data_IF_088563058396
#
_entry.id   IF_088563058396
#
_cell.length_a   1.000
_cell.length_b   1.000
_cell.length_c   1.000
_cell.angle_alpha   90.00
_cell.angle_beta   90.00
_cell.angle_gamma   90.00
#
_symmetry.space_group_name_H-M   'P 1'
#
loop_
_entity.id
_entity.type
_entity.pdbx_description
1 polymer ?
#
# COMPACT_ATOMS: atom_id res chain seq x y z
N UNK A 1 -30.76 -1.37 7.42
CA UNK A 1 -29.39 -1.41 7.67
C UNK A 1 -28.69 -0.36 8.06
N UNK A 2 -27.86 -1.18 9.67
CA UNK A 2 -26.97 -0.94 10.04
C UNK A 2 -25.70 -0.84 9.68
N UNK A 3 -24.86 0.22 9.21
CA UNK A 3 -23.65 0.71 8.48
C UNK A 3 -22.42 0.20 9.65
N UNK A 4 -21.47 -1.60 9.50
CA UNK A 4 -20.81 -1.81 10.18
C UNK A 4 -20.05 -0.49 10.77
N UNK A 5 -20.04 -0.88 12.19
CA UNK A 5 -19.24 0.49 12.63
C UNK A 5 -17.93 0.27 12.40
N UNK A 6 -17.61 1.65 11.49
CA UNK A 6 -16.09 1.24 11.21
C UNK A 6 -14.58 0.68 12.36
N UNK A 7 -13.50 0.07 11.80
CA UNK A 7 -12.65 -0.63 12.75
C UNK A 7 -12.41 0.11 13.59
N UNK A 8 -12.89 0.05 15.26
CA UNK A 8 -12.53 0.46 16.34
C UNK A 8 -11.01 1.08 15.99
N UNK A 9 -11.16 2.46 16.27
CA UNK A 9 -9.14 3.30 16.50
C UNK A 9 -8.69 2.67 17.46
N UNK A 10 -8.93 1.96 18.80
CA UNK A 10 -8.29 1.46 19.68
C UNK A 10 -8.24 -0.24 18.97
N UNK A 11 -8.74 -0.76 18.36
CA UNK A 11 -8.46 -2.15 18.34
C UNK A 11 -6.71 -2.67 17.92
N UNK A 12 -6.13 -2.06 18.39
CA UNK A 12 -4.35 -2.12 18.42
C UNK A 12 -3.95 -3.01 16.93
N UNK A 13 -4.82 -3.11 16.05
CA UNK A 13 -4.78 -3.23 14.53
C UNK A 13 -3.64 -2.39 13.90
N UNK A 14 -2.12 -2.37 13.27
CA UNK A 14 -1.61 -1.38 12.35
C UNK A 14 -2.42 -1.29 11.06
N UNK A 15 -2.68 -0.11 11.71
CA UNK A 15 -3.54 0.80 10.03
C UNK A 15 -2.48 1.60 8.98
N UNK A 16 -2.69 1.62 7.73
CA UNK A 16 -2.37 2.25 7.07
C UNK A 16 -3.05 3.24 6.31
N UNK A 17 -2.66 4.72 6.00
CA UNK A 17 -3.52 5.88 5.98
C UNK A 17 -2.68 6.32 5.22
N UNK A 18 -3.44 6.34 3.48
CA UNK A 18 -2.54 7.20 3.18
C UNK A 18 -3.28 7.55 1.89
N UNK A 19 -2.56 7.94 0.98
CA UNK A 19 -2.79 8.47 -0.78
C UNK A 19 -2.91 7.36 -1.67
N UNK A 20 -3.77 6.95 -2.26
CA UNK A 20 -3.83 5.77 -3.18
C UNK A 20 -4.91 6.12 -4.40
N UNK A 21 -4.56 5.52 -5.55
CA UNK A 21 -5.20 5.49 -6.74
C UNK A 21 -6.18 4.59 -6.90
N UNK A 22 -7.37 4.53 -6.85
CA UNK A 22 -8.42 3.43 -7.53
C UNK A 22 -8.45 3.51 -9.25
N UNK A 23 -7.91 2.32 -9.72
CA UNK A 23 -8.21 2.23 -11.02
C UNK A 23 -9.79 1.12 -11.61
N UNK A 24 -10.08 2.04 -11.57
CA UNK A 24 -11.41 1.05 -12.36
C UNK A 24 -11.53 0.53 -13.88
N UNK A 25 -12.61 -1.02 -14.31
CA UNK A 25 -12.62 -1.21 -14.95
C UNK A 25 -12.46 -1.24 -16.24
N UNK A 26 -12.80 0.10 -16.62
CA UNK A 26 -12.66 1.27 -17.66
C UNK A 26 -11.77 1.49 -18.21
N UNK A 27 -10.20 1.69 -16.76
CA UNK A 27 -9.12 1.94 -16.63
C UNK A 27 -9.14 3.75 -16.66
N UNK A 28 -10.44 3.97 -16.23
CA UNK A 28 -10.14 5.46 -15.36
C UNK A 28 -9.31 5.29 -13.86
N UNK A 29 -8.98 6.31 -13.52
CA UNK A 29 -7.91 6.34 -12.44
C UNK A 29 -8.71 7.58 -11.79
N UNK A 30 -8.78 7.33 -10.25
CA UNK A 30 -9.01 8.30 -9.67
C UNK A 30 -8.61 8.20 -7.83
N UNK A 31 -8.09 9.67 -7.56
CA UNK A 31 -7.50 9.59 -6.03
C UNK A 31 -8.16 9.78 -5.08
N UNK A 32 -7.83 8.69 -4.05
CA UNK A 32 -7.98 8.56 -3.09
C UNK A 32 -7.38 8.57 -1.69
N UNK A 33 -7.84 8.61 -0.83
CA UNK A 33 -7.30 8.35 0.81
C UNK A 33 -7.79 7.04 1.39
N UNK A 34 -6.81 5.80 1.33
CA UNK A 34 -7.19 4.92 1.57
C UNK A 34 -6.67 4.79 2.96
N UNK A 35 -7.65 3.41 3.56
CA UNK A 35 -7.44 3.24 5.20
C UNK A 35 -7.29 1.64 5.53
N UNK A 36 -6.87 0.95 5.00
CA UNK A 36 -6.32 -0.29 5.14
C UNK A 36 -5.58 -0.72 7.02
N UNK A 37 -6.54 -1.86 7.03
CA UNK A 37 -5.78 -2.87 8.16
C UNK A 37 -5.46 -4.12 7.44
N UNK A 38 -4.41 -5.35 7.84
CA UNK A 38 -4.67 -6.68 7.66
C UNK A 38 -5.41 -7.12 8.70
N UNK A 39 -6.66 -8.38 7.99
CA UNK A 39 -7.37 -8.75 8.74
C UNK A 39 -6.36 -10.06 9.96
N UNK A 40 -5.43 -10.23 9.93
CA UNK A 40 -4.74 -11.04 10.60
C UNK A 40 -3.40 -10.65 10.92
N UNK A 41 -2.99 -10.49 12.36
CA UNK A 41 -1.95 -9.74 12.40
C UNK A 41 -0.53 -10.25 12.76
N UNK A 42 0.53 -10.49 11.23
CA UNK A 42 1.52 -10.70 11.41
C UNK A 42 2.37 -11.39 12.71
N UNK A 43 2.16 -10.18 13.14
CA UNK A 43 2.91 -10.81 14.91
C UNK A 43 2.46 -11.87 15.88
N UNK A 44 1.30 -12.22 15.59
CA UNK A 44 0.88 -13.05 15.88
C UNK A 44 0.74 -14.56 15.30
N UNK A 45 1.58 -14.51 14.20
CA UNK A 45 1.53 -15.83 13.49
C UNK A 45 3.20 -16.11 13.14
N UNK A 46 4.18 -17.13 13.61
CA UNK A 46 5.17 -17.34 13.09
C UNK A 46 5.82 -17.97 11.85
N UNK A 47 6.41 -16.91 10.86
CA UNK A 47 6.62 -17.12 9.74
C UNK A 47 5.58 -17.04 8.94
N UNK A 48 4.45 -16.19 9.46
CA UNK A 48 3.73 -15.20 8.67
C UNK A 48 4.25 -14.39 7.05
N UNK A 49 3.49 -14.79 6.04
CA UNK A 49 4.05 -14.38 4.45
C UNK A 49 2.88 -13.66 4.13
N UNK A 50 3.19 -12.58 3.47
CA UNK A 50 2.06 -11.52 2.71
C UNK A 50 2.18 -12.39 1.11
N UNK A 51 1.35 -13.50 0.95
CA UNK A 51 1.13 -14.05 0.06
C UNK A 51 -0.46 -14.08 -0.95
N UNK A 52 -1.40 -14.51 -1.44
CA UNK A 52 -2.39 -14.96 -1.64
C UNK A 52 -2.98 -14.93 -0.83
N UNK A 53 -2.43 -15.61 0.07
CA UNK A 53 -4.00 -15.93 1.25
C UNK A 53 -4.08 -14.90 2.21
N UNK A 54 -3.01 -13.71 2.40
CA UNK A 54 -3.14 -12.70 2.99
C UNK A 54 -4.47 -11.74 3.05
N UNK A 55 -5.73 -11.36 3.57
CA UNK A 55 -6.61 -10.70 3.48
C UNK A 55 -6.32 -9.78 4.27
N UNK A 56 -7.47 -7.93 3.77
CA UNK A 56 -6.99 -6.96 4.13
C UNK A 56 -8.21 -6.40 4.12
N UNK A 57 -8.83 -5.36 4.87
CA UNK A 57 -9.75 -4.49 4.57
C UNK A 57 -9.42 -2.98 4.69
N UNK A 58 -10.66 -1.98 4.68
CA UNK A 58 -10.54 -0.85 5.03
C UNK A 58 -11.69 -0.29 4.46
N UNK A 59 -11.18 1.15 4.05
CA UNK A 59 -12.09 2.14 3.27
C UNK A 59 -11.27 2.94 2.57
N UNK A 60 -12.23 3.54 1.55
CA UNK A 60 -11.28 4.25 0.89
C UNK A 60 -12.19 5.94 0.22
N UNK A 61 -11.24 6.75 0.47
CA UNK A 61 -12.54 7.88 0.31
C UNK A 61 -11.99 9.02 -0.69
N UNK A 62 -12.91 9.24 -1.51
CA UNK A 62 -12.45 10.21 -2.67
C UNK A 62 -11.56 10.94 -1.89
N UNK A 63 -10.74 11.65 -2.74
CA UNK A 63 -9.50 12.90 -2.23
C UNK A 63 -10.56 14.57 -2.43
N UNK A 64 -11.28 14.43 -3.02
CA UNK A 64 -12.44 15.26 -3.83
C UNK A 64 -13.79 15.19 -4.15
N UNK A 65 -15.03 15.34 -3.84
CA UNK A 65 -15.93 15.35 -4.45
C UNK A 65 -16.00 15.15 -6.14
N UNK A 66 -16.03 14.32 -6.84
CA UNK A 66 -15.93 14.01 -8.13
C UNK A 66 -17.30 13.19 -8.80
N UNK A 67 -17.81 14.17 -9.44
CA UNK A 67 -19.51 14.08 -10.45
C UNK A 67 -19.58 12.76 -10.81
N UNK A 68 -20.09 11.91 -10.83
CA UNK A 68 -20.29 10.62 -11.78
C UNK A 68 -19.37 9.56 -11.65
N UNK A 69 -18.58 9.92 -10.06
CA UNK A 69 -17.70 8.55 -9.68
C UNK A 69 -18.36 8.19 -8.63
N UNK A 70 -18.75 7.21 -8.28
CA UNK A 70 -18.60 6.02 -7.56
C UNK A 70 -18.04 5.00 -7.24
N UNK A 71 -17.24 4.86 -6.59
CA UNK A 71 -16.37 3.73 -5.77
C UNK A 71 -16.66 2.53 -5.81
N UNK A 72 -18.45 2.28 -5.77
CA UNK A 72 -18.70 0.77 -5.70
C UNK A 72 -18.73 0.40 -7.52
N UNK A 73 -18.55 1.19 -8.53
CA UNK A 73 -19.02 0.81 -9.71
C UNK A 73 -17.29 0.70 -10.44
N UNK A 74 -16.25 0.48 -8.93
CA UNK A 74 -14.96 0.26 -9.28
C UNK A 74 -15.08 -0.91 -8.92
N UNK A 75 -15.64 -2.02 -8.19
CA UNK A 75 -15.78 -3.01 -8.07
C UNK A 75 -15.39 -4.29 -8.86
N UNK A 76 -15.00 -5.36 -9.07
CA UNK A 76 -13.55 -5.66 -8.56
C UNK A 76 -12.94 -4.77 -9.36
N UNK A 77 -11.57 -3.82 -8.62
CA UNK A 77 -11.32 -2.90 -8.69
C UNK A 77 -9.55 -2.82 -8.46
N UNK A 78 -8.56 -2.11 -9.00
CA UNK A 78 -7.49 -2.43 -8.11
C UNK A 78 -7.26 -0.86 -7.66
N UNK A 79 -6.54 -0.99 -6.46
CA UNK A 79 -6.03 -0.14 -5.49
C UNK A 79 -4.39 0.05 -6.06
N UNK A 80 -3.85 1.02 -5.92
CA UNK A 80 -2.60 1.46 -6.79
C UNK A 80 -1.96 2.29 -5.33
N UNK A 81 -1.29 2.09 -4.45
CA UNK A 81 -0.44 2.92 -4.16
C UNK A 81 0.95 3.64 -4.33
N UNK A 82 1.25 4.85 -3.81
CA UNK A 82 2.09 5.66 -4.59
C UNK A 82 3.66 5.19 -4.96
N UNK A 83 4.13 4.02 -4.04
CA UNK A 83 4.77 3.20 -4.59
C UNK A 83 5.11 2.13 -5.81
N UNK A 84 3.31 2.08 -6.15
CA UNK A 84 3.02 1.50 -7.52
C UNK A 84 2.67 -0.17 -6.94
N UNK A 85 2.50 -0.06 -5.90
CA UNK A 85 2.05 -1.21 -5.57
C UNK A 85 0.59 -1.60 -5.54
N UNK A 86 0.04 -2.79 -6.26
CA UNK A 86 -1.28 -2.77 -6.37
C UNK A 86 -1.56 -3.85 -5.54
N UNK A 87 -3.61 -3.76 -5.52
CA UNK A 87 -3.82 -5.11 -5.04
C UNK A 87 -5.42 -5.04 -5.42
N UNK A 88 -6.35 -6.43 -6.18
CA UNK A 88 -7.29 -6.21 -6.37
C UNK A 88 -8.52 -5.62 -5.19
N UNK A 89 -9.35 -5.17 -5.20
CA UNK A 89 -10.19 -5.11 -3.97
C UNK A 89 -12.09 -4.98 -4.58
N UNK A 90 -12.26 -5.43 -3.55
CA UNK A 90 -13.95 -5.75 -3.48
C UNK A 90 -14.89 -4.69 -3.00
N UNK A 91 -15.55 -3.89 -3.43
CA UNK A 91 -16.81 -2.61 -2.47
C UNK A 91 -17.36 -3.56 -1.09
N UNK A 92 -17.54 -3.52 -0.40
CA UNK A 92 -18.73 -4.35 0.74
C UNK A 92 -19.37 -3.03 1.48
N UNK A 93 -19.39 -1.67 1.32
CA UNK A 93 -20.41 -1.21 1.72
C UNK A 93 -19.70 0.46 1.88
N UNK A 94 -21.14 1.65 1.90
CA UNK A 94 -19.90 2.70 1.91
C UNK A 94 -21.32 3.99 1.52
N UNK A 95 -21.00 5.25 1.64
CA UNK A 95 -21.53 6.31 1.00
C UNK A 95 -20.63 7.38 -0.20
N UNK A 96 -21.44 8.06 -0.54
CA UNK A 96 -20.92 9.09 -1.52
C UNK A 96 -19.77 9.51 -1.90
N UNK A 97 -18.78 8.98 -2.06
CA UNK A 97 -17.61 9.71 -2.01
C UNK A 97 -16.62 8.80 -1.33
N UNK A 98 -17.45 7.58 -0.43
CA UNK A 98 -16.55 6.62 0.22
C UNK A 98 -17.08 5.29 0.41
N UNK A 99 -16.14 4.43 0.23
CA UNK A 99 -16.51 2.61 -0.16
C UNK A 99 -15.53 2.01 0.66
N UNK A 100 -15.96 1.38 1.44
CA UNK A 100 -15.56 0.20 2.35
C UNK A 100 -15.01 -1.14 1.26
N UNK A 101 -13.72 -1.53 1.72
CA UNK A 101 -13.43 -2.39 0.85
C UNK A 101 -12.47 -3.63 1.48
N UNK A 102 -12.49 -4.57 0.60
CA UNK A 102 -11.68 -5.68 1.13
C UNK A 102 -10.74 -6.63 0.29
N UNK A 103 -9.94 -7.05 0.14
CA UNK A 103 -8.91 -7.69 -0.84
C UNK A 103 -8.40 -8.88 -0.66
N UNK A 104 -8.08 -9.74 -1.56
CA UNK A 104 -7.50 -11.49 -1.60
C UNK A 104 -6.18 -10.72 -2.11
N UNK A 105 -4.95 -11.01 -1.45
CA UNK A 105 -3.21 -11.10 -2.26
C UNK A 105 -2.80 -10.40 -1.03
N UNK A 106 -1.89 -10.01 -1.70
CA UNK A 106 -0.54 -9.07 -0.73
C UNK A 106 -1.51 -7.88 -0.41
N UNK A 107 -1.45 -7.42 0.70
CA UNK A 107 -2.24 -5.74 0.95
C UNK A 107 -0.86 -5.05 -0.14
N UNK A 108 -1.96 -4.60 -0.51
CA UNK A 108 -0.66 -3.30 -1.26
C UNK A 108 -0.07 -2.23 -0.59
N UNK A 109 0.01 -2.20 0.80
CA UNK A 109 0.49 -1.97 1.79
C UNK A 109 1.78 -3.04 2.56
N UNK A 110 2.06 -4.34 2.24
CA UNK A 110 3.40 -5.02 2.48
C UNK A 110 4.88 -4.79 1.29
N UNK A 111 5.42 -4.82 2.11
CA UNK A 111 6.83 -4.46 1.58
C UNK A 111 6.80 -6.09 0.03
N UNK A 112 7.33 -5.86 -1.01
CA UNK A 112 7.54 -6.29 -2.03
C UNK A 112 8.08 -7.86 -1.67
N UNK A 113 7.78 -8.99 -1.40
CA UNK A 113 8.42 -10.03 -1.24
C UNK A 113 9.01 -10.72 -2.14
N UNK A 114 10.98 -10.19 -2.03
CA UNK A 114 11.86 -10.70 -2.89
C UNK A 114 11.57 -11.68 -3.19
N UNK A 115 11.84 -12.70 -3.81
CA UNK A 115 11.58 -14.02 -4.37
C UNK A 115 12.52 -14.97 -3.67
N UNK A 116 13.85 -14.64 -2.76
CA UNK A 116 14.54 -15.30 -2.28
C UNK A 116 15.24 -14.80 -1.22
N UNK A 117 14.46 -13.29 -0.37
CA UNK A 117 15.13 -13.23 1.05
C UNK A 117 14.18 -13.66 2.57
N UNK A 118 15.06 -14.73 2.95
CA UNK A 118 14.53 -14.94 3.81
C UNK A 118 14.02 -14.45 5.20
N UNK A 119 13.53 -14.47 5.86
CA UNK A 119 12.63 -14.10 7.29
C UNK A 119 13.60 -13.00 8.24
N UNK A 120 14.71 -13.81 8.23
CA UNK A 120 15.53 -12.60 9.10
C UNK A 120 16.18 -11.79 8.50
N UNK A 121 16.33 -11.44 6.56
CA UNK A 121 16.96 -10.57 6.12
C UNK A 121 15.69 -9.11 6.54
N UNK A 122 14.76 -9.47 6.00
CA UNK A 122 13.70 -8.41 6.00
C UNK A 122 13.42 -7.78 7.79
N UNK A 123 13.50 -8.75 8.15
CA UNK A 123 13.60 -8.19 10.18
C UNK A 123 14.47 -7.43 10.16
N UNK A 124 16.29 -7.37 9.64
CA UNK A 124 17.37 -7.00 9.46
C UNK A 124 17.04 -5.42 9.02
N UNK A 125 16.29 -5.28 7.46
CA UNK A 125 15.68 -3.83 7.29
C UNK A 125 14.99 -3.36 7.92
N UNK A 126 13.93 -3.58 8.63
CA UNK A 126 13.22 -2.73 9.39
C UNK A 126 13.95 -2.46 10.59
N UNK A 127 14.53 -3.19 10.92
CA UNK A 127 15.28 -2.56 12.59
C UNK A 127 16.59 -1.64 12.24
N UNK A 128 16.93 -1.31 10.84
CA UNK A 128 18.09 -0.50 10.29
C UNK A 128 17.20 1.33 10.36
N UNK A 129 16.60 0.72 9.46
CA UNK A 129 15.58 1.88 9.45
C UNK A 129 15.04 3.04 10.62
N UNK A 130 14.87 2.00 11.62
CA UNK A 130 14.46 2.43 13.41
C UNK A 130 16.18 3.05 13.69
N UNK A 131 16.98 2.66 13.87
CA UNK A 131 18.19 3.02 14.13
C UNK A 131 18.69 4.62 13.35
N UNK A 132 18.60 4.69 11.81
CA UNK A 132 19.33 5.58 11.11
C UNK A 132 18.47 6.73 11.04
N UNK A 133 17.30 7.37 11.84
CA UNK A 133 16.92 8.40 12.38
C UNK A 133 18.08 9.27 12.51
N UNK A 134 19.22 8.83 13.04
CA UNK A 134 20.29 9.60 13.10
C UNK A 134 21.41 9.93 12.15
N UNK A 135 21.35 9.42 10.85
CA UNK A 135 22.65 10.00 9.92
C UNK A 135 22.34 10.27 8.60
N UNK A 136 22.10 11.58 7.96
CA UNK A 136 22.42 12.15 7.05
C UNK A 136 22.45 11.87 5.54
N UNK A 137 21.90 12.19 4.65
CA UNK A 137 22.61 12.79 3.46
C UNK A 137 23.34 11.75 2.62
N UNK A 138 23.26 10.78 1.61
CA UNK A 138 23.90 10.82 0.60
C UNK A 138 23.84 9.83 -0.38
N UNK A 139 22.53 10.22 -1.34
CA UNK A 139 22.41 9.45 -2.64
C UNK A 139 22.36 10.37 -3.96
N UNK A 140 23.19 10.87 -4.02
CA UNK A 140 23.27 11.97 -5.42
C UNK A 140 23.75 11.14 -6.45
N UNK A 141 22.95 11.06 -7.65
CA UNK A 141 22.96 10.43 -8.40
C UNK A 141 24.72 9.88 -9.16
N UNK A 142 24.29 8.60 -9.58
CA UNK A 142 25.55 8.22 -10.40
C UNK A 142 24.90 7.67 -11.48
N UNK A 143 24.01 8.38 -12.43
CA UNK A 143 24.00 7.75 -13.88
C UNK A 143 24.81 8.45 -15.06
N UNK A 144 25.83 8.47 -15.42
CA UNK A 144 27.05 8.68 -16.41
C UNK A 144 27.43 8.39 -16.86
N UNK A 145 27.86 7.64 -18.42
CA UNK A 145 28.50 6.62 -18.76
C UNK A 145 29.80 7.24 -19.59
N UNK A 146 30.83 6.58 -19.88
CA UNK A 146 32.55 6.58 -20.05
C UNK A 146 33.11 7.67 -21.05
N UNK A 147 34.14 8.24 -20.84
CA UNK A 147 35.05 8.37 -21.96
C UNK A 147 35.70 10.11 -22.27
N UNK A 148 36.67 10.72 -21.93
CA UNK A 148 37.60 11.26 -22.82
C UNK A 148 39.06 12.05 -22.34
N UNK A 149 40.05 11.42 -23.04
CA UNK A 149 40.93 12.19 -22.67
C UNK A 149 41.28 13.32 -22.16
N UNK A 150 42.93 12.82 -22.01
CA UNK A 150 43.80 14.05 -21.78
C UNK A 150 44.14 15.51 -21.33
N UNK A 151 45.33 15.81 -20.34
CA UNK A 151 46.49 16.47 -20.44
C UNK A 151 47.24 16.60 -19.79
N UNK A 152 48.74 15.94 -19.75
CA UNK A 152 50.24 16.06 -18.91
C UNK A 152 50.29 18.14 -18.63
N UNK A 153 50.69 18.59 -17.56
CA UNK A 153 52.24 18.61 -18.09
C UNK A 153 53.55 17.36 -17.36
#
# INVERSE_FOLDING_TARGET
>A
MTSRPPFHPDDGRPRDVGPATVVFPDGKEVSVIASLVLRLDPSTVENFSYDRHSTWAGSITLVRDEEGVDLFDAAPGILRMPDGRESEFMATGGSAGESGCSGLGPAPLAPPMLPCQSKVELYAALRRDSRDGMSNRRCIASTASPGARSTRP
#
